data_IF_870177733085
#
_entry.id   IF_870177733085
#
_cell.length_a   1.000
_cell.length_b   1.000
_cell.length_c   1.000
_cell.angle_alpha   90.00
_cell.angle_beta   90.00
_cell.angle_gamma   90.00
#
_symmetry.space_group_name_H-M   'P 1'
#
loop_
_entity.id
_entity.type
_entity.pdbx_description
1 polymer ?
#
# COMPACT_ATOMS: atom_id res chain seq x y z
N UNK A 1 14.62 13.97 30.74
CA UNK A 1 14.86 14.33 29.06
C UNK A 1 13.38 14.09 28.43
N UNK A 2 12.88 15.28 28.53
CA UNK A 2 11.39 15.41 27.70
C UNK A 2 11.23 15.52 26.49
N UNK A 3 11.34 13.86 26.02
CA UNK A 3 11.37 13.85 24.41
C UNK A 3 10.12 14.87 24.24
N UNK A 4 10.08 15.72 23.18
CA UNK A 4 9.16 16.48 22.41
C UNK A 4 8.69 15.29 21.61
N UNK A 5 7.53 14.84 21.53
CA UNK A 5 6.85 13.92 20.84
C UNK A 5 6.11 15.01 19.57
N UNK A 6 7.07 14.31 18.67
CA UNK A 6 6.67 14.64 17.02
C UNK A 6 5.33 14.44 16.86
N UNK A 7 4.22 15.12 16.67
CA UNK A 7 2.96 15.39 16.34
C UNK A 7 2.88 14.66 14.58
N UNK A 8 2.83 13.82 15.03
CA UNK A 8 2.46 13.33 13.02
C UNK A 8 1.69 13.81 12.04
N UNK A 9 0.96 14.95 12.37
CA UNK A 9 -0.07 16.41 11.28
C UNK A 9 1.08 17.43 11.14
N UNK A 10 2.20 17.57 12.44
CA UNK A 10 3.52 18.39 12.04
C UNK A 10 4.17 17.55 10.93
N UNK A 11 4.46 16.41 10.99
CA UNK A 11 5.45 16.06 9.85
C UNK A 11 4.24 15.51 8.42
N UNK A 12 3.41 15.46 8.36
CA UNK A 12 2.14 14.86 6.81
C UNK A 12 1.57 16.14 6.98
N UNK A 13 2.11 17.19 6.84
CA UNK A 13 0.77 18.58 6.63
C UNK A 13 0.56 18.40 5.01
N UNK A 14 -0.91 19.64 4.61
CA UNK A 14 -1.34 19.53 3.33
C UNK A 14 -0.29 19.72 2.44
N UNK A 15 0.70 20.72 2.20
CA UNK A 15 1.39 21.16 1.59
C UNK A 15 2.51 20.79 1.18
N UNK A 16 2.79 19.32 1.95
CA UNK A 16 4.13 18.46 1.47
C UNK A 16 3.48 17.35 0.37
N UNK A 17 2.62 17.16 0.60
CA UNK A 17 1.56 15.76 0.31
C UNK A 17 1.45 15.94 -1.30
N UNK A 18 1.97 14.91 -1.93
CA UNK A 18 2.19 15.28 -3.78
C UNK A 18 -0.04 14.79 -3.77
N UNK A 19 -0.37 15.92 -4.66
CA UNK A 19 -1.10 15.43 -5.63
C UNK A 19 -1.69 13.98 -6.21
N UNK A 20 -2.68 13.32 -6.03
CA UNK A 20 -2.63 12.31 -7.06
C UNK A 20 -2.84 12.86 -8.52
N UNK A 21 -2.90 11.56 -9.54
CA UNK A 21 -2.96 11.67 -10.50
C UNK A 21 -4.29 11.54 -10.65
N UNK A 22 -5.33 12.71 -11.83
CA UNK A 22 -6.77 12.50 -12.10
C UNK A 22 -7.22 11.39 -12.65
N UNK A 23 -6.05 10.55 -13.41
CA UNK A 23 -6.44 8.60 -13.29
C UNK A 23 -7.19 8.27 -12.34
N UNK A 24 -6.00 8.14 -11.53
CA UNK A 24 -6.37 8.02 -9.83
C UNK A 24 -7.81 8.13 -9.44
N UNK A 25 -8.03 9.72 -9.15
CA UNK A 25 -9.32 10.33 -8.72
C UNK A 25 -10.31 10.07 -9.40
N UNK A 26 -10.38 9.24 -10.35
CA UNK A 26 -11.55 9.23 -11.45
C UNK A 26 -11.71 7.53 -10.99
N UNK A 27 -10.39 6.91 -10.81
CA UNK A 27 -11.12 5.26 -10.39
C UNK A 27 -11.50 5.39 -9.16
N UNK A 28 -11.23 6.06 -8.16
CA UNK A 28 -11.14 6.04 -6.97
C UNK A 28 -13.15 6.43 -6.96
N UNK A 29 -13.24 7.48 -7.62
CA UNK A 29 -14.62 8.02 -7.97
C UNK A 29 -15.78 6.76 -8.48
N UNK A 30 -15.43 6.08 -9.54
CA UNK A 30 -15.81 5.06 -10.34
C UNK A 30 -15.82 4.11 -9.21
N UNK A 31 -15.37 3.68 -8.22
CA UNK A 31 -15.42 2.29 -7.87
C UNK A 31 -15.88 2.68 -6.78
N UNK A 32 -16.64 3.86 -5.92
CA UNK A 32 -17.64 4.06 -5.31
C UNK A 32 -19.17 4.38 -6.20
N UNK A 33 -19.17 3.83 -7.40
CA UNK A 33 -20.67 3.61 -7.99
C UNK A 33 -20.63 2.41 -8.22
N UNK A 34 -22.03 1.46 -7.43
CA UNK A 34 -22.66 0.36 -8.20
C UNK A 34 -23.14 0.19 -9.39
N UNK A 35 -23.20 1.54 -10.02
CA UNK A 35 -23.69 1.27 -11.84
C UNK A 35 -22.50 1.45 -12.64
N UNK A 36 -21.26 1.79 -12.12
CA UNK A 36 -20.09 1.99 -13.28
C UNK A 36 -19.71 0.25 -13.71
N UNK A 37 -19.65 0.35 -15.05
CA UNK A 37 -19.56 -0.81 -15.57
C UNK A 37 -18.04 -1.33 -16.12
N UNK A 38 -17.14 -1.85 -16.38
CA UNK A 38 -15.71 -2.24 -16.90
C UNK A 38 -15.59 -0.85 -17.85
N UNK A 39 -16.63 -0.79 -18.99
CA UNK A 39 -16.08 0.23 -19.83
C UNK A 39 -15.74 1.66 -19.37
N UNK A 40 -16.38 2.16 -18.22
CA UNK A 40 -16.12 3.27 -17.87
C UNK A 40 -14.83 3.35 -16.70
N UNK A 41 -14.24 2.34 -16.25
CA UNK A 41 -13.04 2.31 -16.05
C UNK A 41 -11.94 2.27 -16.72
N UNK A 42 -12.05 1.88 -18.12
CA UNK A 42 -11.13 2.19 -19.11
C UNK A 42 -10.60 3.12 -19.75
N UNK A 43 -11.99 4.11 -19.94
CA UNK A 43 -11.16 5.74 -20.21
C UNK A 43 -10.01 6.43 -19.39
N UNK A 44 -10.57 6.27 -17.79
CA UNK A 44 -9.06 6.95 -16.88
C UNK A 44 -7.90 6.38 -16.70
N UNK A 45 -8.19 4.64 -17.33
CA UNK A 45 -6.92 4.56 -17.50
C UNK A 45 -5.83 4.27 -18.96
N UNK A 46 -6.99 4.85 -20.31
CA UNK A 46 -6.12 5.01 -21.18
C UNK A 46 -5.70 6.35 -21.69
N UNK A 47 -6.69 7.00 -20.64
CA UNK A 47 -6.50 8.71 -20.63
C UNK A 47 -5.18 9.09 -20.16
N UNK A 48 -4.27 7.83 -18.97
CA UNK A 48 -2.65 8.02 -18.77
C UNK A 48 -1.88 6.63 -19.32
N UNK A 49 -0.96 7.55 -20.47
CA UNK A 49 -0.30 6.14 -21.08
C UNK A 49 0.66 5.15 -20.34
N UNK A 50 0.93 5.94 -19.11
CA UNK A 50 1.95 5.81 -18.32
C UNK A 50 1.36 4.64 -17.09
N UNK A 51 0.45 4.88 -16.62
CA UNK A 51 -0.96 3.90 -16.11
C UNK A 51 -1.07 2.72 -16.99
N UNK A 52 -1.56 2.93 -18.26
CA UNK A 52 -2.28 1.95 -18.92
C UNK A 52 -0.74 0.89 -19.52
N UNK A 53 0.70 1.75 -19.93
CA UNK A 53 1.36 0.79 -20.15
C UNK A 53 1.97 -0.26 -18.55
N UNK A 54 1.73 0.50 -17.39
CA UNK A 54 2.17 -0.56 -16.36
C UNK A 54 0.67 -1.74 -15.82
N UNK A 55 -0.37 -1.03 -16.26
CA UNK A 55 -1.82 -2.04 -16.79
C UNK A 55 -1.36 -3.75 -16.88
N UNK A 56 -0.89 -3.01 -18.23
CA UNK A 56 -0.50 -3.91 -19.26
C UNK A 56 0.40 -4.95 -18.84
N UNK A 57 1.51 -4.58 -18.47
CA UNK A 57 2.99 -5.47 -17.90
C UNK A 57 2.05 -5.76 -16.67
N UNK A 58 1.76 -5.75 -15.92
CA UNK A 58 0.94 -6.22 -14.59
C UNK A 58 0.46 -7.64 -14.84
N UNK A 59 -0.80 -7.42 -15.78
CA UNK A 59 -1.60 -8.59 -16.67
C UNK A 59 -0.74 -9.61 -17.23
N UNK A 60 -0.23 -9.11 -17.55
CA UNK A 60 1.19 -9.63 -18.61
C UNK A 60 2.16 -10.39 -18.12
N UNK A 61 2.28 -10.57 -17.03
CA UNK A 61 3.20 -10.72 -15.54
C UNK A 61 2.94 -12.36 -15.50
N UNK A 62 3.45 -12.82 -15.46
CA UNK A 62 3.58 -14.66 -15.22
C UNK A 62 2.79 -14.82 -14.07
N UNK A 63 2.56 -14.13 -13.10
CA UNK A 63 1.49 -14.24 -12.16
C UNK A 63 0.12 -14.63 -12.58
N UNK A 64 -0.68 -14.36 -14.04
CA UNK A 64 -1.81 -14.65 -14.47
C UNK A 64 -1.67 -15.52 -15.35
N UNK A 65 -0.27 -15.84 -15.76
CA UNK A 65 -0.08 -17.36 -16.53
C UNK A 65 -0.70 -17.17 -17.62
N UNK A 66 -1.56 -16.32 -18.09
CA UNK A 66 -2.12 -16.29 -19.91
C UNK A 66 -1.26 -16.86 -20.69
N UNK A 67 -2.06 -17.54 -21.91
CA UNK A 67 -1.36 -17.98 -22.83
C UNK A 67 -1.47 -17.16 -23.53
N UNK A 68 -1.81 -15.92 -24.05
CA UNK A 68 -1.53 -14.92 -25.14
C UNK A 68 -1.73 -13.87 -24.42
N UNK A 69 -0.97 -12.84 -25.01
CA UNK A 69 -0.45 -11.29 -24.75
C UNK A 69 -2.07 -10.61 -24.78
N UNK A 70 -2.35 -10.16 -23.60
CA UNK A 70 -3.35 -8.90 -23.35
C UNK A 70 -2.64 -7.86 -23.89
N UNK A 71 -3.81 -7.17 -24.83
CA UNK A 71 -2.88 -5.90 -25.30
C UNK A 71 -4.07 -4.69 -25.20
N UNK A 72 -5.30 -4.87 -24.10
CA UNK A 72 -6.16 -3.69 -24.28
C UNK A 72 -5.92 -3.96 -22.46
N UNK A 73 -6.59 -2.48 -22.12
CA UNK A 73 -7.30 -2.19 -20.78
C UNK A 73 -8.75 -3.13 -20.78
N UNK A 74 -9.44 -2.98 -21.87
CA UNK A 74 -10.51 -3.64 -21.79
C UNK A 74 -10.95 -4.95 -22.04
N UNK A 75 -9.70 -5.73 -22.31
CA UNK A 75 -9.10 -6.87 -22.18
C UNK A 75 -8.95 -7.32 -20.67
N UNK A 76 -8.00 -6.83 -19.92
CA UNK A 76 -7.17 -6.45 -18.94
C UNK A 76 -8.35 -6.84 -17.74
N UNK A 77 -9.61 -5.90 -17.83
CA UNK A 77 -10.82 -5.54 -17.00
C UNK A 77 -11.99 -7.10 -17.14
N UNK A 78 -11.69 -6.98 -18.03
CA UNK A 78 -12.43 -8.94 -18.64
C UNK A 78 -12.40 -9.84 -17.84
N UNK A 79 -10.79 -10.12 -18.18
CA UNK A 79 -10.17 -11.29 -17.55
C UNK A 79 -9.79 -11.62 -16.25
N UNK A 80 -8.93 -10.02 -16.46
CA UNK A 80 -8.85 -10.11 -14.61
C UNK A 80 -9.77 -9.83 -13.53
N UNK A 81 -10.72 -8.93 -13.99
CA UNK A 81 -11.98 -8.11 -12.58
C UNK A 81 -11.45 -6.63 -12.77
N UNK A 82 -11.99 -6.08 -12.59
CA UNK A 82 -12.45 -4.73 -12.63
C UNK A 82 -11.63 -3.91 -11.08
N UNK A 83 -11.99 -4.50 -10.22
CA UNK A 83 -11.69 -4.38 -8.79
C UNK A 83 -10.06 -4.61 -8.68
N UNK A 84 -9.36 -5.73 -9.67
CA UNK A 84 -7.96 -5.78 -9.19
C UNK A 84 -6.90 -5.33 -9.99
N UNK A 85 -7.74 -4.36 -11.60
CA UNK A 85 -7.28 -3.94 -12.06
C UNK A 85 -7.01 -2.48 -11.44
N UNK A 86 -8.38 -2.12 -11.16
CA UNK A 86 -8.65 -0.87 -10.38
C UNK A 86 -7.73 -0.73 -9.50
N UNK A 87 -7.67 -1.69 -8.49
CA UNK A 87 -6.71 -1.63 -7.01
C UNK A 87 -5.29 -1.48 -7.34
N UNK A 88 -5.05 -2.16 -8.32
CA UNK A 88 -3.39 -1.75 -9.26
C UNK A 88 -3.35 -0.46 -9.72
N UNK A 89 -4.21 0.18 -10.32
CA UNK A 89 -4.16 0.90 -10.74
C UNK A 89 -3.96 2.51 -10.02
N UNK A 90 -4.81 2.47 -8.95
CA UNK A 90 -4.66 3.19 -7.76
C UNK A 90 -3.07 3.23 -7.17
N UNK A 91 -2.51 1.69 -6.86
CA UNK A 91 -1.15 1.90 -5.89
C UNK A 91 -0.35 2.15 -6.96
N UNK A 92 -0.20 2.04 -7.86
CA UNK A 92 0.50 2.81 -9.24
C UNK A 92 0.59 3.96 -9.01
N UNK A 93 -0.51 4.76 -9.44
CA UNK A 93 -0.88 6.17 -8.95
C UNK A 93 -0.51 6.76 -7.57
N UNK A 94 -0.35 6.06 -6.73
CA UNK A 94 0.09 6.34 -5.64
C UNK A 94 1.60 6.74 -5.71
N UNK A 95 2.06 5.09 -5.61
CA UNK A 95 3.86 5.14 -5.85
C UNK A 95 4.47 5.93 -6.86
N UNK A 96 3.81 6.34 -8.25
CA UNK A 96 4.21 7.27 -8.90
C UNK A 96 4.39 9.00 -8.58
N UNK A 97 3.70 9.30 -7.57
CA UNK A 97 3.80 10.77 -6.52
C UNK A 97 4.64 10.53 -5.25
N UNK A 98 4.67 9.47 -4.88
CA UNK A 98 5.71 9.01 -4.07
C UNK A 98 6.97 9.59 -3.77
N UNK A 99 7.88 10.55 -2.85
CA UNK A 99 9.36 10.36 -3.10
C UNK A 99 10.17 9.43 -3.01
N UNK A 100 11.27 9.37 -3.92
CA UNK A 100 11.92 8.34 -3.86
C UNK A 100 13.28 8.97 -2.99
N UNK A 101 13.45 8.79 -2.32
CA UNK A 101 14.38 9.72 -0.45
C UNK A 101 16.04 8.68 -0.85
N UNK A 102 16.64 9.46 -1.16
CA UNK A 102 18.16 8.92 -1.17
C UNK A 102 18.68 9.15 0.67
N UNK A 103 17.99 7.55 0.94
CA UNK A 103 18.37 7.17 2.14
C UNK A 103 19.27 5.98 2.42
N UNK A 104 20.25 5.39 3.46
CA UNK A 104 20.88 4.64 3.74
C UNK A 104 20.67 3.35 2.77
N UNK A 105 20.32 2.43 3.27
CA UNK A 105 20.41 1.14 2.47
C UNK A 105 18.53 1.28 1.92
N UNK A 106 18.25 2.15 2.31
CA UNK A 106 16.37 2.26 1.41
C UNK A 106 16.39 2.29 -0.32
N UNK A 107 15.54 0.93 -1.05
CA UNK A 107 15.44 1.43 -2.06
C UNK A 107 13.62 1.40 -2.24
N UNK A 108 13.43 2.43 -3.29
CA UNK A 108 11.54 2.28 -3.60
C UNK A 108 11.71 1.09 -4.32
N UNK A 109 12.34 0.67 -5.13
CA UNK A 109 11.99 -0.28 -5.94
C UNK A 109 11.82 -1.66 -5.27
N UNK A 110 12.67 -2.07 -4.08
CA UNK A 110 12.40 -2.98 -3.12
C UNK A 110 11.30 -2.90 -2.40
N UNK A 111 11.34 -1.64 -1.78
CA UNK A 111 9.74 -1.76 -1.39
C UNK A 111 8.68 -1.98 -2.23
N UNK A 112 8.53 -1.80 -3.92
CA UNK A 112 7.43 -1.73 -4.23
C UNK A 112 6.86 -3.65 -4.52
N UNK A 113 8.17 -4.11 -4.47
CA UNK A 113 8.49 -5.60 -4.28
C UNK A 113 8.34 -6.17 -3.17
N UNK A 114 7.98 -5.67 -2.42
CA UNK A 114 7.58 -6.01 -1.09
C UNK A 114 6.09 -6.51 -0.96
N UNK A 115 5.57 -4.93 -0.71
CA UNK A 115 4.50 -4.56 -1.10
C UNK A 115 3.71 -5.68 -2.12
N UNK A 116 3.99 -5.88 -3.66
CA UNK A 116 3.08 -6.31 -4.28
C UNK A 116 3.25 -7.80 -3.35
N UNK A 117 4.02 -8.37 -2.90
CA UNK A 117 4.16 -10.12 -2.52
C UNK A 117 3.61 -9.92 -1.32
N UNK A 118 3.86 -8.57 -0.28
CA UNK A 118 2.81 -8.88 0.65
C UNK A 118 0.85 -9.20 0.11
N UNK A 119 0.83 -7.51 -0.61
CA UNK A 119 -0.45 -7.74 -1.18
C UNK A 119 -1.02 -9.27 -1.81
N UNK A 120 -0.11 -9.67 -2.54
CA UNK A 120 -0.42 -11.55 -3.42
C UNK A 120 -0.92 -12.31 -1.97
N UNK A 121 0.12 -12.02 -0.90
CA UNK A 121 -0.17 -13.47 0.38
C UNK A 121 -1.26 -12.78 0.38
N UNK A 122 -1.61 -11.80 1.33
CA UNK A 122 -3.19 -11.41 1.89
C UNK A 122 -4.25 -12.08 1.04
N UNK A 123 -3.83 -11.33 -0.34
CA UNK A 123 -5.02 -11.67 -1.07
C UNK A 123 -5.43 -13.35 -1.44
N UNK A 124 -4.48 -14.16 -1.33
CA UNK A 124 -4.17 -15.46 -1.10
C UNK A 124 -5.07 -16.00 -0.16
N UNK A 125 -4.42 -15.86 0.82
CA UNK A 125 -5.19 -16.32 2.39
C UNK A 125 -5.81 -16.12 2.55
N UNK A 126 -7.15 -14.48 2.23
CA UNK A 126 -8.07 -14.02 2.42
C UNK A 126 -9.07 -15.12 1.28
N UNK A 127 -8.68 -15.57 0.01
CA UNK A 127 -9.10 -16.10 -0.60
C UNK A 127 -9.51 -18.05 -0.57
N UNK A 128 -8.27 -18.16 0.66
CA UNK A 128 -8.17 -19.73 1.33
C UNK A 128 -8.95 -19.53 2.04
N UNK A 129 -9.84 -18.36 3.11
CA UNK A 129 -10.57 -18.10 3.90
C UNK A 129 -11.64 -18.17 3.58
N UNK A 130 -11.95 -17.92 2.82
CA UNK A 130 -13.46 -17.88 1.67
C UNK A 130 -14.19 -16.50 2.17
N UNK A 131 -12.72 -15.27 2.06
CA UNK A 131 -13.16 -13.74 2.43
C UNK A 131 -13.58 -13.58 0.76
N UNK A 132 -14.88 -12.48 1.04
CA UNK A 132 -15.30 -12.46 -0.24
C UNK A 132 -14.72 -11.12 -1.04
N UNK A 133 -14.07 -10.21 0.35
CA UNK A 133 -13.23 -9.10 0.22
C UNK A 133 -11.73 -9.04 -0.10
N UNK A 134 -11.11 -10.66 -0.98
CA UNK A 134 -9.89 -10.78 -1.14
C UNK A 134 -8.86 -9.84 -1.98
N UNK A 135 -9.86 -8.95 -3.16
CA UNK A 135 -8.96 -8.05 -3.28
C UNK A 135 -9.10 -6.89 -2.62
N UNK A 136 -9.78 -6.11 -1.86
CA UNK A 136 -9.39 -4.93 -1.34
C UNK A 136 -8.31 -5.98 -0.35
N UNK A 137 -8.02 -6.70 0.30
CA UNK A 137 -6.87 -7.31 0.99
C UNK A 137 -5.50 -7.26 0.45
N UNK A 138 -5.68 -7.27 -0.76
CA UNK A 138 -4.82 -7.00 -2.32
C UNK A 138 -4.57 -5.64 -2.27
N UNK A 139 -5.30 -4.59 -2.23
CA UNK A 139 -5.03 -3.10 -2.11
C UNK A 139 -4.77 -2.61 -0.93
N UNK A 140 -5.31 -2.85 0.22
CA UNK A 140 -4.67 -2.30 1.43
C UNK A 140 -3.27 -3.18 1.85
N UNK A 141 -3.13 -4.26 1.24
CA UNK A 141 -1.69 -4.68 1.79
C UNK A 141 -0.51 -4.43 0.54
N UNK A 142 -1.02 -3.90 -0.26
CA UNK A 142 -0.30 -3.07 -1.63
C UNK A 142 0.51 -1.31 -1.28
N UNK A 143 -0.75 -0.64 -0.18
CA UNK A 143 -0.75 0.27 0.08
C UNK A 143 0.14 0.37 1.30
N UNK A 144 0.18 -0.41 2.45
CA UNK A 144 -0.14 -0.62 4.18
C UNK A 144 1.53 0.28 4.12
N UNK A 145 2.86 0.31 3.47
CA UNK A 145 3.78 1.16 3.64
C UNK A 145 4.38 2.34 2.90
N UNK A 146 3.53 2.85 2.27
CA UNK A 146 3.31 3.91 1.20
C UNK A 146 3.53 5.39 2.17
N UNK A 147 3.53 5.40 3.22
CA UNK A 147 4.07 6.31 4.00
C UNK A 147 5.74 6.40 4.34
N UNK A 148 6.42 5.38 4.43
CA UNK A 148 7.65 4.91 4.40
C UNK A 148 8.56 6.11 3.83
N UNK A 149 8.28 6.11 2.01
CA UNK A 149 9.43 6.98 1.52
C UNK A 149 8.87 9.03 1.90
N UNK A 150 7.95 8.89 2.46
CA UNK A 150 7.41 10.72 3.17
C UNK A 150 7.98 10.51 4.04
N UNK A 151 8.12 9.49 5.13
CA UNK A 151 8.45 9.78 6.53
C UNK A 151 9.92 10.11 6.68
N UNK A 152 10.31 8.69 5.45
CA UNK A 152 12.15 9.05 4.90
C UNK A 152 12.60 10.26 5.07
N UNK A 153 12.31 10.81 3.96
CA UNK A 153 12.43 12.35 4.06
C UNK A 153 11.75 13.41 4.85
N UNK A 154 11.14 13.30 5.40
CA UNK A 154 10.88 14.55 6.51
C UNK A 154 11.33 14.64 7.45
N UNK A 155 11.92 13.29 8.00
CA UNK A 155 12.61 12.88 9.12
C UNK A 155 13.68 11.97 8.89
N UNK A 156 14.56 12.42 8.39
CA UNK A 156 15.65 11.74 8.01
C UNK A 156 16.81 11.18 8.89
N UNK A 157 16.91 12.20 10.26
CA UNK A 157 17.71 12.33 10.96
C UNK A 157 17.39 10.57 12.14
N UNK A 158 16.02 10.97 12.69
CA UNK A 158 14.98 10.20 13.33
C UNK A 158 15.19 8.80 12.75
N UNK A 159 14.61 8.76 11.56
CA UNK A 159 15.00 7.03 10.79
C UNK A 159 16.40 6.71 10.41
N UNK A 160 17.01 7.17 10.24
CA UNK A 160 18.55 6.59 10.91
C UNK A 160 19.01 6.12 12.04
N UNK A 161 18.26 6.97 13.06
CA UNK A 161 18.44 6.06 14.63
C UNK A 161 17.44 4.77 14.69
N UNK A 162 16.60 5.07 13.62
CA UNK A 162 15.42 4.04 13.82
C UNK A 162 15.86 2.77 12.88
N UNK A 163 16.50 2.70 12.06
CA UNK A 163 17.43 2.00 11.16
C UNK A 163 18.40 1.25 11.62
N UNK A 164 19.40 1.74 12.16
CA UNK A 164 19.86 1.71 13.04
C UNK A 164 20.11 0.68 14.20
N UNK A 165 18.44 1.30 15.21
CA UNK A 165 18.60 0.16 16.35
C UNK A 165 17.52 -1.07 15.84
N UNK A 166 16.92 -1.05 14.52
CA UNK A 166 16.32 -1.89 14.37
C UNK A 166 17.08 -2.87 13.81
N UNK A 167 18.61 -2.79 13.13
CA UNK A 167 19.44 -3.72 12.65
C UNK A 167 19.99 -4.39 14.00
N UNK A 168 19.80 -3.44 15.11
CA UNK A 168 21.07 -3.75 15.96
C UNK A 168 20.59 -4.71 17.44
N UNK A 169 18.69 -4.30 17.78
CA UNK A 169 18.14 -4.90 18.79
C UNK A 169 16.73 -5.54 17.84
N UNK A 170 16.86 -6.22 16.89
CA UNK A 170 16.03 -7.23 15.87
C UNK A 170 14.64 -6.97 16.27
N UNK A 171 14.15 -5.58 15.93
CA UNK A 171 13.05 -5.16 16.43
C UNK A 171 11.95 -4.70 15.70
N UNK A 172 11.10 -4.73 15.05
CA UNK A 172 10.46 -4.09 13.80
C UNK A 172 10.08 -2.70 14.12
N UNK A 173 10.24 -2.19 13.00
CA UNK A 173 10.07 -1.06 12.91
C UNK A 173 9.02 0.28 13.34
N UNK A 174 8.04 -0.55 13.02
CA UNK A 174 6.62 0.01 13.78
C UNK A 174 6.59 0.05 15.07
N UNK A 175 7.42 -0.92 15.85
CA UNK A 175 7.58 -0.64 17.47
C UNK A 175 8.56 0.48 17.85
N UNK A 176 9.68 0.91 16.74
CA UNK A 176 10.85 1.57 17.52
C UNK A 176 9.67 3.08 16.86
N UNK A 177 9.11 3.31 16.00
CA UNK A 177 8.36 4.11 15.49
C UNK A 177 6.96 4.68 16.79
N UNK A 178 6.44 3.64 17.73
CA UNK A 178 5.84 4.06 18.80
C UNK A 178 6.46 4.31 19.81
N UNK A 179 7.59 4.23 19.64
CA UNK A 179 8.21 4.19 21.29
C UNK A 179 9.03 5.64 20.97
N UNK A 180 9.49 6.12 19.72
CA UNK A 180 10.13 7.21 19.40
C UNK A 180 8.78 8.25 19.29
N UNK A 181 8.14 8.22 18.76
CA UNK A 181 7.40 9.12 18.18
C UNK A 181 5.96 9.36 18.91
N UNK A 182 5.25 8.00 19.50
CA UNK A 182 4.26 7.67 19.66
C UNK A 182 2.88 7.24 18.84
N UNK A 183 3.32 7.17 17.55
CA UNK A 183 2.53 6.60 16.14
C UNK A 183 3.85 6.07 15.15
N UNK A 184 3.45 5.17 14.34
CA UNK A 184 3.54 4.49 13.28
C UNK A 184 3.36 4.71 11.78
N UNK A 185 3.91 4.29 10.93
CA UNK A 185 4.06 4.49 9.67
C UNK A 185 2.78 3.95 9.12
N UNK A 186 2.03 2.66 10.16
CA UNK A 186 0.33 2.60 9.10
C UNK A 186 -0.39 3.57 9.50
N UNK A 187 -0.34 4.39 11.13
CA UNK A 187 -0.92 5.27 10.90
C UNK A 187 -0.78 6.41 10.25
N UNK A 188 0.91 6.65 10.48
CA UNK A 188 0.83 7.96 8.64
C UNK A 188 0.25 7.68 7.52
N UNK A 189 0.55 6.50 7.24
CA UNK A 189 -0.04 5.66 5.95
C UNK A 189 -1.89 5.62 5.93
N UNK A 190 -2.43 5.94 6.99
CA UNK A 190 -3.81 6.05 7.62
C UNK A 190 -4.37 7.11 7.21
N UNK A 191 -3.52 8.06 7.50
CA UNK A 191 -3.54 9.74 7.64
C UNK A 191 -3.91 9.86 5.97
N UNK A 192 -2.71 9.56 5.39
CA UNK A 192 -2.77 9.85 3.63
C UNK A 192 -3.63 9.18 3.10
N UNK A 193 -4.06 7.87 2.99
CA UNK A 193 -5.22 7.34 2.84
C UNK A 193 -6.70 8.05 2.85
N UNK A 194 -6.98 8.96 4.36
CA UNK A 194 -7.78 9.86 4.56
C UNK A 194 -7.39 11.21 3.61
N UNK A 195 -6.41 11.50 3.22
CA UNK A 195 -6.52 12.82 2.73
C UNK A 195 -6.61 12.50 1.39
N UNK A 196 -6.36 11.63 0.92
CA UNK A 196 -6.70 11.26 -0.11
C UNK A 196 -7.82 10.86 -0.50
N UNK A 197 -8.59 10.68 0.02
CA UNK A 197 -10.37 9.96 0.07
C UNK A 197 -10.34 8.92 -0.03
N UNK A 198 -9.35 7.90 0.61
CA UNK A 198 -9.25 6.35 -0.51
C UNK A 198 -10.91 5.96 0.93
N UNK A 199 -10.96 4.52 -0.11
CA UNK A 199 -11.96 3.99 0.52
C UNK A 199 -11.65 3.85 2.03
N UNK A 200 -12.97 3.40 2.54
CA UNK A 200 -12.72 3.76 4.47
C UNK A 200 -12.05 2.10 4.84
N UNK A 201 -12.43 0.93 3.98
CA UNK A 201 -12.39 -0.55 3.92
C UNK A 201 -10.21 -0.21 4.23
N UNK A 202 -9.63 0.73 2.83
CA UNK A 202 -8.73 0.50 3.12
C UNK A 202 -7.79 1.02 4.12
N UNK A 203 -8.41 2.30 4.13
CA UNK A 203 -7.49 2.95 5.18
C UNK A 203 -8.26 2.03 6.99
N UNK A 204 -8.74 1.19 6.98
CA UNK A 204 -9.19 0.36 7.92
C UNK A 204 -7.54 -0.96 8.02
N UNK A 205 -7.87 -1.56 6.82
CA UNK A 205 -6.77 -2.24 6.47
C UNK A 205 -5.20 -1.88 6.69
N UNK A 206 -4.87 -0.26 5.97
CA UNK A 206 -3.40 0.29 5.68
C UNK A 206 -3.59 0.31 8.11
N UNK A 207 -4.14 1.13 8.24
CA UNK A 207 -4.03 1.50 10.06
C UNK A 207 -3.70 0.21 10.70
N UNK A 208 -4.27 -0.94 10.25
CA UNK A 208 -4.46 -2.35 11.11
C UNK A 208 -3.09 -2.97 11.06
N UNK A 209 -2.16 -3.31 9.80
CA UNK A 209 -1.59 -3.95 9.14
C UNK A 209 -0.05 -3.74 10.42
N UNK A 210 0.22 -3.00 10.91
CA UNK A 210 1.40 -3.06 12.40
C UNK A 210 0.66 -4.11 13.54
N UNK A 211 -0.45 -4.43 13.64
CA UNK A 211 -1.15 -5.20 14.89
C UNK A 211 -1.98 -6.02 14.70
N UNK A 212 -0.99 -6.97 14.59
CA UNK A 212 -1.44 -8.34 14.42
C UNK A 212 -1.92 -8.82 15.71
N UNK A 213 -1.26 -8.49 16.91
CA UNK A 213 -1.03 -8.75 18.19
C UNK A 213 -2.91 -8.76 18.96
N UNK A 214 -3.29 -7.64 18.36
CA UNK A 214 -3.91 -6.63 18.72
C UNK A 214 -5.38 -7.17 17.71
N UNK A 215 -5.40 -7.71 16.84
CA UNK A 215 -6.38 -8.21 16.27
C UNK A 215 -6.43 -9.87 16.24
N UNK A 216 -5.61 -10.61 16.77
CA UNK A 216 -5.70 -11.55 17.37
C UNK A 216 -6.11 -11.82 18.82
N UNK A 217 -6.16 -10.95 20.22
CA UNK A 217 -6.24 -11.06 20.67
C UNK A 217 -8.29 -10.74 21.29
N UNK A 218 -8.35 -9.96 20.08
CA UNK A 218 -10.10 -9.53 20.59
C UNK A 218 -11.15 -10.71 20.29
N UNK A 219 -10.57 -11.75 19.31
CA UNK A 219 -12.02 -12.43 19.53
C UNK A 219 -12.62 -12.37 18.59
N UNK A 220 -12.84 -10.78 18.09
CA UNK A 220 -13.78 -10.85 17.23
C UNK A 220 -12.92 -9.62 15.80
N UNK A 221 -11.92 -10.07 15.77
CA UNK A 221 -10.92 -9.26 15.35
C UNK A 221 -11.35 -9.39 13.68
N UNK A 222 -11.13 -8.29 12.80
CA UNK A 222 -11.39 -8.52 11.29
C UNK A 222 -10.05 -9.41 10.79
N UNK A 223 -10.35 -10.63 10.39
CA UNK A 223 -10.03 -11.50 9.67
C UNK A 223 -9.39 -10.91 8.16
N UNK A 224 -9.89 -10.27 7.27
CA UNK A 224 -9.13 -8.93 6.54
C UNK A 224 -7.80 -8.64 6.71
N UNK A 225 -7.95 -7.62 8.02
CA UNK A 225 -7.09 -7.01 8.71
C UNK A 225 -6.29 -7.76 9.20
N UNK A 226 -6.17 -9.18 9.34
CA UNK A 226 -5.47 -10.22 10.05
C UNK A 226 -4.54 -10.83 8.96
N UNK A 227 -5.28 -10.95 7.46
CA UNK A 227 -4.62 -11.51 6.41
C UNK A 227 -3.79 -10.36 5.93
N UNK A 228 -3.77 -9.15 6.07
CA UNK A 228 -3.22 -8.11 5.91
C UNK A 228 -1.92 -7.52 6.58
N UNK A 229 -2.42 -8.05 8.12
CA UNK A 229 -1.14 -7.82 9.10
C UNK A 229 -0.30 -8.94 9.11
N UNK A 230 -0.77 -10.20 8.59
CA UNK A 230 -0.01 -11.17 8.39
C UNK A 230 1.17 -10.99 7.43
N UNK A 231 0.62 -10.54 6.42
CA UNK A 231 1.10 -10.38 5.10
C UNK A 231 2.61 -9.20 4.97
N UNK A 232 2.49 -8.46 6.65
CA UNK A 232 3.46 -7.56 6.83
C UNK A 232 4.61 -8.12 7.05
N UNK A 233 4.26 -9.16 7.65
CA UNK A 233 5.72 -10.09 8.72
C UNK A 233 6.50 -11.34 7.97
N UNK A 234 6.45 -10.77 6.32
CA UNK A 234 6.97 -11.90 5.50
C UNK A 234 8.42 -10.84 5.18
N UNK A 235 9.54 -11.19 5.11
CA UNK A 235 10.52 -11.06 5.41
C UNK A 235 10.76 -10.01 3.84
N UNK A 236 11.63 -8.86 3.66
CA UNK A 236 12.03 -8.26 2.69
C UNK A 236 12.73 -9.12 1.59
N UNK A 237 12.58 -8.84 0.07
CA UNK A 237 13.08 -10.05 -1.22
C UNK A 237 14.61 -9.48 -1.11
N UNK A 238 15.34 -8.00 -0.11
CA UNK A 238 16.63 -7.65 -0.41
C UNK A 238 17.13 -8.10 1.18
N UNK A 239 18.28 -8.79 0.55
CA UNK A 239 18.67 -9.32 1.74
C UNK A 239 19.14 -8.38 3.19
N UNK A 240 19.38 -6.61 2.65
CA UNK A 240 20.15 -5.50 3.26
C UNK A 240 18.34 -5.07 3.69
N UNK A 241 17.61 -5.19 4.02
CA UNK A 241 16.40 -5.04 4.78
C UNK A 241 16.40 -3.93 5.14
N UNK A 242 15.82 -2.36 4.54
CA UNK A 242 15.88 -1.40 5.41
C UNK A 242 14.29 -1.59 6.17
#
# INVERSE_FOLDING_TARGET
MTTSTIALEDVLHAEILPALPNSAIALMQLSQDPEAGPAEFTKPIEADPGLMGQVLKFVNSSYFGFRSEIMSVQQALTLVGTRAITNFALWNAVFSVVPNPQFGPFDLKSLWQDSLRRALFARVLGKSLGLSQAEDLFAGALLQDMAIPLLLRELPNEYETLVRRRSSEGRRLSSLEREMFGWDHADAAAMLAKQWNLPADFVTLISQHTRLSELLCDGQGDLGAACVALGSLLPSCVDQGW
#
